data_IF_613025856259
#
_entry.id   IF_613025856259
#
_cell.length_a   1.000
_cell.length_b   1.000
_cell.length_c   1.000
_cell.angle_alpha   90.00
_cell.angle_beta   90.00
_cell.angle_gamma   90.00
#
_symmetry.space_group_name_H-M   'P 1'
#
loop_
_entity.id
_entity.type
_entity.pdbx_description
1 polymer ?
#
# COMPACT_ATOMS: atom_id res chain seq x y z
N UNK A 1 -21.56 7.69 50.42
CA UNK A 1 -20.57 7.73 49.62
C UNK A 1 -20.78 6.93 48.47
N UNK A 2 -19.85 5.85 49.04
CA UNK A 2 -19.38 4.96 48.30
C UNK A 2 -20.11 4.70 46.95
N UNK A 3 -22.03 4.28 46.77
CA UNK A 3 -22.94 4.29 46.20
C UNK A 3 -22.53 5.26 44.63
N UNK A 4 -22.73 6.21 44.96
CA UNK A 4 -22.63 7.43 43.66
C UNK A 4 -21.85 7.76 43.07
N UNK A 5 -20.66 6.86 43.60
CA UNK A 5 -19.22 7.58 42.92
C UNK A 5 -19.36 6.18 41.81
N UNK A 6 -19.77 5.01 42.00
CA UNK A 6 -19.74 3.92 41.15
C UNK A 6 -20.85 3.98 40.00
N UNK A 7 -22.00 4.67 40.09
CA UNK A 7 -23.06 5.10 39.67
C UNK A 7 -22.47 5.81 38.04
N UNK A 8 -21.50 7.17 38.79
CA UNK A 8 -21.24 7.85 37.95
C UNK A 8 -20.05 7.19 37.00
N UNK A 9 -18.95 6.76 37.61
CA UNK A 9 -17.94 5.50 36.78
C UNK A 9 -19.05 5.21 35.12
N UNK A 10 -19.95 4.03 35.76
CA UNK A 10 -20.54 3.50 34.61
C UNK A 10 -21.11 4.37 33.72
N UNK A 11 -21.74 5.40 33.92
CA UNK A 11 -21.83 6.69 32.96
C UNK A 11 -21.39 6.91 31.90
N UNK A 12 -20.33 7.47 32.37
CA UNK A 12 -18.75 8.18 32.00
C UNK A 12 -18.57 6.82 30.88
N UNK A 13 -18.78 5.34 30.90
CA UNK A 13 -18.29 3.88 30.24
C UNK A 13 -19.24 4.20 29.09
N UNK A 14 -20.83 3.97 29.45
CA UNK A 14 -21.82 3.82 28.49
C UNK A 14 -21.39 4.81 27.65
N UNK A 15 -21.49 6.51 27.84
CA UNK A 15 -21.01 7.07 26.71
C UNK A 15 -19.89 7.24 26.06
N UNK A 16 -18.80 6.41 26.27
CA UNK A 16 -17.58 6.67 25.30
C UNK A 16 -17.60 5.50 24.08
N UNK A 17 -18.58 4.43 24.99
CA UNK A 17 -19.24 3.57 23.53
C UNK A 17 -19.86 3.84 22.87
N UNK A 18 -20.49 4.83 23.06
CA UNK A 18 -21.63 5.64 21.80
C UNK A 18 -20.87 6.48 20.91
N UNK A 19 -20.08 6.96 21.24
CA UNK A 19 -18.89 8.06 20.26
C UNK A 19 -18.37 7.13 19.66
N UNK A 20 -17.75 6.09 19.70
CA UNK A 20 -17.28 5.21 18.95
C UNK A 20 -17.90 4.61 17.75
N UNK A 21 -19.21 4.03 17.82
CA UNK A 21 -19.97 3.67 17.13
C UNK A 21 -20.26 4.43 16.05
N UNK A 22 -20.58 6.15 16.34
CA UNK A 22 -20.81 6.82 16.07
C UNK A 22 -19.82 7.58 14.87
N UNK A 23 -18.67 7.24 14.38
CA UNK A 23 -17.60 7.80 14.36
C UNK A 23 -17.33 6.44 13.25
N UNK A 24 -17.76 5.29 13.33
CA UNK A 24 -17.32 4.15 12.24
C UNK A 24 -18.58 4.13 11.50
N UNK A 25 -19.78 4.80 11.48
CA UNK A 25 -20.90 5.00 10.51
C UNK A 25 -21.11 5.90 9.75
N UNK A 26 -20.23 7.32 9.65
CA UNK A 26 -20.21 8.61 8.64
C UNK A 26 -19.31 8.35 7.79
N UNK A 27 -18.36 7.61 7.69
CA UNK A 27 -17.02 7.34 6.86
C UNK A 27 -16.77 6.43 5.73
N UNK A 28 -18.42 5.95 5.48
CA UNK A 28 -18.44 5.09 4.10
C UNK A 28 -19.18 5.24 2.92
N UNK A 29 -19.02 6.72 2.66
CA UNK A 29 -19.41 7.25 1.55
C UNK A 29 -18.58 8.34 1.04
N UNK A 30 -16.88 8.27 1.23
CA UNK A 30 -16.22 9.15 -0.07
C UNK A 30 -14.48 7.51 -0.11
N UNK A 31 -15.59 6.56 -0.52
CA UNK A 31 -14.45 5.77 -1.33
C UNK A 31 -14.33 6.63 -2.77
N UNK A 32 -13.93 7.94 -3.19
CA UNK A 32 -13.99 8.16 -4.60
C UNK A 32 -13.79 6.93 -5.25
N UNK A 33 -15.21 6.66 -6.15
CA UNK A 33 -14.89 5.87 -6.96
C UNK A 33 -14.23 6.60 -8.16
N UNK A 34 -12.53 5.72 -8.47
CA UNK A 34 -11.98 5.69 -9.60
C UNK A 34 -12.82 5.10 -10.38
N UNK A 35 -13.24 5.81 -11.31
CA UNK A 35 -14.39 5.35 -12.81
C UNK A 35 -13.05 4.60 -13.43
N UNK A 36 -13.69 3.07 -13.63
CA UNK A 36 -13.29 2.50 -14.55
C UNK A 36 -14.15 2.48 -15.57
N UNK A 37 -13.02 3.34 -16.76
CA UNK A 37 -14.12 3.29 -17.84
C UNK A 37 -14.49 2.61 -18.74
N UNK A 38 -15.10 1.71 -19.28
CA UNK A 38 -16.24 0.64 -19.85
C UNK A 38 -15.68 0.62 -21.34
N UNK A 39 -14.90 0.67 -21.50
CA UNK A 39 -14.89 0.35 -23.03
C UNK A 39 -13.67 -0.56 -23.31
N UNK A 40 -13.93 -1.91 -22.89
CA UNK A 40 -12.69 -2.85 -23.62
C UNK A 40 -13.32 -3.05 -24.71
N UNK A 41 -13.03 -2.58 -25.72
CA UNK A 41 -12.93 -3.16 -26.85
C UNK A 41 -11.18 -3.27 -27.78
N UNK A 42 -11.52 -4.40 -28.28
CA UNK A 42 -9.87 -5.39 -28.43
C UNK A 42 -10.25 -4.90 -30.22
N UNK A 43 -9.52 -3.97 -30.80
CA UNK A 43 -8.64 -4.15 -32.11
C UNK A 43 -7.08 -4.46 -32.58
N UNK A 44 -6.74 -5.41 -33.20
CA UNK A 44 -6.45 -5.98 -33.57
C UNK A 44 -5.14 -5.11 -34.66
N UNK A 45 -4.30 -5.27 -34.27
CA UNK A 45 -3.06 -4.63 -35.29
C UNK A 45 -2.24 -5.29 -35.61
N UNK A 46 -1.98 -6.63 -35.92
CA UNK A 46 -0.39 -7.24 -36.93
C UNK A 46 0.09 -6.24 -37.43
N UNK A 47 1.16 -5.46 -36.69
CA UNK A 47 2.29 -4.68 -37.53
C UNK A 47 3.59 -5.80 -37.07
N UNK A 48 3.96 -6.10 -38.26
CA UNK A 48 5.59 -6.72 -38.37
C UNK A 48 6.34 -6.33 -37.73
N UNK A 49 7.10 -7.24 -36.89
CA UNK A 49 8.11 -6.37 -36.09
C UNK A 49 9.39 -7.12 -36.54
N UNK A 50 10.17 -6.63 -37.41
CA UNK A 50 11.55 -7.43 -37.75
C UNK A 50 12.36 -8.02 -36.19
N UNK A 51 12.90 -9.42 -36.17
CA UNK A 51 13.49 -9.99 -35.48
C UNK A 51 14.56 -9.37 -34.73
N UNK A 52 15.27 -8.62 -34.47
CA UNK A 52 16.61 -8.13 -33.47
C UNK A 52 16.13 -8.85 -32.54
N UNK A 53 17.44 -10.03 -31.98
CA UNK A 53 17.48 -10.49 -30.91
C UNK A 53 18.24 -9.27 -30.01
N UNK A 54 17.60 -8.56 -28.66
CA UNK A 54 18.13 -7.34 -27.59
C UNK A 54 17.54 -8.68 -26.59
N UNK A 55 18.57 -8.34 -25.78
CA UNK A 55 18.85 -9.21 -24.31
C UNK A 55 17.83 -8.75 -23.52
N UNK A 56 17.50 -9.92 -22.63
CA UNK A 56 16.50 -10.23 -21.72
C UNK A 56 16.88 -8.87 -20.40
N UNK A 57 17.72 -7.92 -20.29
CA UNK A 57 17.76 -6.94 -19.79
C UNK A 57 17.06 -5.55 -19.57
N UNK A 58 16.64 -5.05 -20.39
CA UNK A 58 16.27 -3.33 -20.72
C UNK A 58 15.54 -3.48 -21.32
N UNK A 59 13.95 -3.20 -20.41
CA UNK A 59 12.59 -3.19 -21.02
C UNK A 59 11.53 -3.51 -19.65
N UNK A 60 10.70 -2.81 -19.40
CA UNK A 60 10.00 -1.77 -19.59
C UNK A 60 9.32 -1.10 -18.29
N UNK A 61 9.76 0.10 -18.05
CA UNK A 61 8.89 1.12 -17.14
C UNK A 61 8.97 2.21 -17.70
N UNK A 62 9.04 2.53 -18.60
CA UNK A 62 8.44 4.21 -19.26
C UNK A 62 7.24 5.34 -18.30
N UNK A 63 7.82 6.18 -17.39
CA UNK A 63 7.19 6.55 -16.59
C UNK A 63 6.02 7.35 -17.79
N UNK A 64 4.29 7.44 -17.50
CA UNK A 64 3.66 8.11 -18.18
C UNK A 64 3.11 9.03 -17.80
N UNK A 65 3.00 9.29 -16.70
CA UNK A 65 2.46 10.49 -16.01
C UNK A 65 2.73 11.14 -14.56
N UNK A 66 3.31 12.28 -14.92
CA UNK A 66 3.54 12.89 -13.89
C UNK A 66 2.47 13.93 -12.83
N UNK A 67 1.73 13.00 -11.88
CA UNK A 67 0.85 13.80 -11.33
C UNK A 67 1.01 14.98 -10.02
N UNK A 68 1.97 15.62 -9.79
CA UNK A 68 2.57 16.55 -8.97
C UNK A 68 3.28 16.99 -9.36
N UNK A 69 4.03 18.13 -9.94
CA UNK A 69 5.35 18.72 -9.77
C UNK A 69 5.82 19.04 -8.26
N UNK A 70 7.04 18.35 -8.10
CA UNK A 70 7.15 18.06 -7.30
C UNK A 70 7.69 18.75 -5.55
N UNK A 71 7.85 18.63 -4.65
CA UNK A 71 7.68 18.94 -3.22
C UNK A 71 9.01 20.22 -3.33
N UNK A 72 8.42 21.37 -4.15
CA UNK A 72 9.72 22.43 -4.39
C UNK A 72 11.12 21.96 -4.59
N UNK A 73 11.34 21.44 -6.00
CA UNK A 73 12.98 21.17 -5.98
C UNK A 73 13.67 19.82 -5.61
N UNK A 74 12.58 18.74 -4.68
CA UNK A 74 12.75 17.68 -4.23
C UNK A 74 12.24 16.61 -4.43
N UNK A 75 11.54 16.14 -5.72
CA UNK A 75 11.58 15.20 -6.54
C UNK A 75 10.06 14.65 -6.75
N UNK A 76 9.63 14.05 -7.68
CA UNK A 76 8.21 13.82 -8.21
C UNK A 76 7.99 13.23 -6.98
N UNK A 77 6.30 13.10 -6.82
CA UNK A 77 5.41 12.30 -5.83
C UNK A 77 5.05 11.27 -7.15
N UNK A 78 5.03 9.89 -6.10
CA UNK A 78 4.12 8.64 -7.32
C UNK A 78 3.47 8.84 -8.64
N UNK A 79 4.73 8.48 -8.83
CA UNK A 79 4.83 8.48 -10.60
C UNK A 79 4.20 6.86 -11.19
N UNK A 80 3.71 7.31 -12.29
CA UNK A 80 3.14 5.52 -12.92
C UNK A 80 3.97 5.59 -13.71
N UNK A 81 4.18 4.02 -14.35
CA UNK A 81 4.47 3.29 -15.01
C UNK A 81 4.09 2.58 -15.90
N UNK A 82 3.94 1.95 -17.13
CA UNK A 82 3.33 1.90 -18.31
C UNK A 82 3.36 0.14 -18.08
N UNK A 83 3.86 -0.79 -16.86
CA UNK A 83 3.90 -1.92 -16.64
C UNK A 83 2.65 -1.69 -15.50
N UNK A 84 2.22 -0.79 -15.00
CA UNK A 84 1.10 -0.66 -14.24
C UNK A 84 1.76 -0.61 -12.80
N UNK A 85 3.32 -0.42 -12.25
CA UNK A 85 3.80 0.30 -11.40
C UNK A 85 3.70 2.00 -11.15
N UNK A 86 3.55 1.57 -9.51
CA UNK A 86 3.91 3.43 -9.25
C UNK A 86 4.77 3.25 -8.74
N UNK A 87 5.61 4.73 -8.52
CA UNK A 87 7.21 4.67 -7.48
C UNK A 87 6.95 6.31 -6.56
N UNK A 88 7.53 5.99 -5.54
CA UNK A 88 7.99 6.98 -4.76
C UNK A 88 9.62 7.45 -4.90
N UNK A 89 9.98 8.36 -5.13
CA UNK A 89 11.21 9.13 -5.04
C UNK A 89 12.07 8.54 -3.64
N UNK A 90 12.91 8.03 -4.14
CA UNK A 90 14.15 7.41 -3.12
C UNK A 90 15.41 8.24 -3.19
N UNK A 91 15.25 9.19 -3.89
CA UNK A 91 16.64 10.49 -3.74
C UNK A 91 16.33 11.57 -3.98
N UNK A 92 16.30 11.90 -2.30
CA UNK A 92 15.61 13.63 -2.37
C UNK A 92 16.84 14.53 -3.07
N UNK A 93 16.35 15.50 -3.77
CA UNK A 93 16.71 16.75 -4.61
C UNK A 93 17.37 15.84 -5.79
N UNK A 94 17.39 14.60 -6.91
CA UNK A 94 17.66 14.90 -7.85
C UNK A 94 16.84 15.31 -8.83
N UNK A 95 17.41 15.65 -10.25
CA UNK A 95 16.63 15.50 -11.38
C UNK A 95 15.50 14.54 -11.17
N UNK A 96 13.87 15.06 -11.46
CA UNK A 96 12.82 14.66 -11.54
C UNK A 96 13.13 14.06 -13.22
N UNK A 97 12.64 12.79 -12.74
CA UNK A 97 12.17 11.75 -13.88
C UNK A 97 11.12 12.49 -14.63
N UNK A 98 11.75 12.52 -16.40
CA UNK A 98 10.89 13.30 -17.53
C UNK A 98 10.28 11.76 -18.17
N UNK A 99 8.65 12.25 -18.50
CA UNK A 99 7.95 11.16 -19.57
C UNK A 99 8.96 10.22 -20.85
N UNK A 100 8.77 9.17 -20.62
CA UNK A 100 9.68 8.33 -21.55
C UNK A 100 11.02 7.97 -20.84
N UNK A 101 11.79 8.31 -19.92
CA UNK A 101 12.78 7.97 -18.99
C UNK A 101 13.14 6.30 -18.50
N UNK A 102 13.86 5.73 -18.82
CA UNK A 102 14.37 4.42 -18.75
C UNK A 102 14.67 4.11 -17.11
N UNK A 103 14.36 2.86 -16.69
CA UNK A 103 14.41 2.32 -15.34
C UNK A 103 14.94 0.52 -15.71
N UNK A 104 16.06 0.78 -14.43
CA UNK A 104 16.52 -0.86 -14.30
C UNK A 104 15.35 -1.30 -13.50
N UNK A 105 15.20 -2.41 -13.33
CA UNK A 105 14.23 -3.10 -11.94
C UNK A 105 15.15 -3.88 -11.19
N UNK A 106 15.48 -3.79 -9.86
CA UNK A 106 16.09 -4.48 -9.12
C UNK A 106 15.43 -5.23 -7.47
N UNK A 107 15.77 -5.84 -7.36
CA UNK A 107 15.44 -6.17 -5.94
C UNK A 107 15.19 -4.79 -4.50
N UNK A 108 14.22 -5.28 -3.27
CA UNK A 108 13.99 -4.15 -2.52
C UNK A 108 15.01 -3.68 -1.87
N UNK A 109 16.08 -4.59 -1.90
CA UNK A 109 17.49 -4.42 -1.09
C UNK A 109 18.33 -3.56 -2.03
N UNK A 110 17.87 -3.29 -2.89
CA UNK A 110 19.33 -1.86 -3.69
C UNK A 110 18.48 -0.47 -2.79
N UNK A 111 17.22 -0.50 -2.19
CA UNK A 111 16.73 0.72 -1.89
C UNK A 111 17.91 0.98 -0.46
N UNK A 112 18.62 1.64 -0.43
CA UNK A 112 19.64 2.34 0.65
C UNK A 112 19.35 3.71 0.47
N UNK A 113 19.79 3.95 1.76
CA UNK A 113 19.87 5.46 2.59
C UNK A 113 21.20 5.89 1.86
N UNK A 114 20.94 7.53 1.44
CA UNK A 114 22.42 7.55 0.38
C UNK A 114 22.95 8.38 1.30
N UNK A 115 22.93 8.16 3.05
CA UNK A 115 23.57 9.00 3.82
C UNK A 115 24.92 7.93 4.34
N UNK A 116 24.29 6.78 4.92
CA UNK A 116 24.70 6.15 5.69
C UNK A 116 24.84 4.64 5.02
N UNK A 117 24.49 4.42 3.85
CA UNK A 117 23.53 3.13 2.98
C UNK A 117 23.72 2.17 3.52
N UNK A 118 22.63 1.99 4.60
CA UNK A 118 22.17 1.17 5.11
C UNK A 118 20.66 0.58 4.60
N UNK A 119 20.50 -0.44 3.85
CA UNK A 119 19.23 -1.22 3.35
C UNK A 119 18.00 -0.70 3.73
N UNK A 120 16.87 -0.20 3.24
CA UNK A 120 15.63 0.36 4.17
C UNK A 120 14.62 -0.19 3.13
N UNK A 121 14.70 -0.91 2.00
CA UNK A 121 13.38 -2.02 1.70
C UNK A 121 12.62 -2.42 2.32
N UNK A 122 12.99 -2.78 3.68
CA UNK A 122 12.04 -3.71 4.62
C UNK A 122 11.47 -2.60 4.93
N UNK A 123 11.75 -1.25 5.45
CA UNK A 123 10.91 -0.23 5.94
C UNK A 123 10.22 -0.05 5.08
N UNK A 124 10.60 0.30 3.83
CA UNK A 124 9.28 0.47 2.79
C UNK A 124 8.62 0.05 2.36
N UNK A 125 8.99 -1.36 2.38
CA UNK A 125 7.50 -2.06 2.24
C UNK A 125 6.48 -2.55 3.46
N UNK A 126 6.83 -2.09 4.91
CA UNK A 126 6.30 -2.12 5.93
C UNK A 126 5.62 -0.84 5.76
N UNK A 127 5.82 0.07 5.36
CA UNK A 127 4.92 1.36 5.31
C UNK A 127 3.82 0.91 4.24
N UNK A 128 4.02 0.93 3.24
CA UNK A 128 3.33 0.22 2.16
C UNK A 128 2.29 -0.32 3.23
N UNK A 129 2.73 -1.99 3.57
CA UNK A 129 1.67 -2.94 3.93
C UNK A 129 0.72 -2.23 5.14
N UNK A 130 1.62 -2.02 6.35
CA UNK A 130 1.01 -1.77 7.70
C UNK A 130 0.40 -0.50 7.35
N UNK A 131 0.69 0.17 6.90
CA UNK A 131 0.45 1.93 7.07
C UNK A 131 -0.98 1.86 5.27
N UNK A 132 -1.23 1.24 4.76
CA UNK A 132 -1.68 1.39 3.73
C UNK A 132 -2.85 2.00 3.50
N UNK A 133 -3.53 2.60 4.65
CA UNK A 133 -4.87 3.15 4.88
C UNK A 133 -4.08 5.02 4.69
N UNK A 134 -3.19 4.98 5.50
CA UNK A 134 -2.59 6.46 5.44
C UNK A 134 -1.63 6.47 4.39
N UNK A 135 -0.98 5.88 3.55
CA UNK A 135 -0.60 6.18 2.46
C UNK A 135 -1.18 6.49 0.89
N UNK A 136 -2.27 5.93 0.98
CA UNK A 136 -3.40 6.09 0.16
C UNK A 136 -3.99 7.69 0.31
N UNK A 137 -4.14 8.45 1.72
CA UNK A 137 -4.92 9.38 2.12
C UNK A 137 -3.59 10.39 1.30
N UNK A 138 -2.62 10.40 2.06
CA UNK A 138 -1.52 10.96 2.48
C UNK A 138 -0.27 11.32 1.50
N UNK A 139 -0.40 10.98 0.46
CA UNK A 139 0.88 10.86 -0.72
C UNK A 139 1.88 11.94 -0.40
N UNK A 140 1.72 13.07 0.10
CA UNK A 140 2.69 14.09 0.13
C UNK A 140 3.04 13.83 1.52
N UNK A 141 2.91 13.31 2.55
CA UNK A 141 3.54 12.86 4.00
C UNK A 141 3.80 11.48 3.80
N UNK A 142 3.60 10.49 2.90
CA UNK A 142 4.61 9.35 2.30
C UNK A 142 5.78 9.55 1.86
N UNK A 143 5.50 10.72 1.05
CA UNK A 143 7.25 11.18 0.01
C UNK A 143 8.29 11.41 1.17
N UNK A 144 7.44 12.43 2.20
CA UNK A 144 8.43 12.57 3.35
C UNK A 144 9.07 11.74 4.12
N UNK A 145 7.82 10.43 4.65
CA UNK A 145 8.72 9.47 5.31
C UNK A 145 9.17 8.25 4.55
N UNK A 146 9.43 8.16 3.15
CA UNK A 146 10.61 7.57 2.32
C UNK A 146 11.26 8.39 2.66
N UNK A 147 11.30 9.52 2.19
CA UNK A 147 12.56 10.72 2.60
C UNK A 147 13.73 10.63 3.96
N UNK A 148 12.68 10.61 4.70
CA UNK A 148 13.33 10.09 6.60
C UNK A 148 14.04 8.41 6.40
N UNK A 149 13.86 8.01 5.21
CA UNK A 149 14.40 6.71 5.67
C UNK A 149 15.22 6.32 4.24
N UNK A 150 15.83 6.86 3.37
CA UNK A 150 16.23 6.98 2.14
C UNK A 150 17.24 8.31 2.43
N UNK A 151 17.12 9.45 2.90
CA UNK A 151 18.08 10.58 3.24
C UNK A 151 18.27 11.56 4.73
N UNK A 152 17.76 10.72 5.62
CA UNK A 152 17.77 11.00 6.86
C UNK A 152 16.81 12.02 6.76
N UNK A 153 16.13 12.95 6.06
CA UNK A 153 14.94 14.11 5.96
C UNK A 153 14.35 13.89 7.45
N UNK A 154 14.60 15.07 7.77
CA UNK A 154 13.80 15.79 9.09
C UNK A 154 12.36 15.84 9.47
N UNK A 155 11.42 16.05 7.90
CA UNK A 155 10.23 15.84 8.08
C UNK A 155 9.75 14.53 7.55
N UNK A 156 8.54 14.63 8.23
CA UNK A 156 7.18 13.62 7.96
C UNK A 156 6.69 13.22 9.17
N UNK A 157 5.73 12.20 9.28
CA UNK A 157 4.77 11.88 10.33
C UNK A 157 6.52 10.92 11.24
N UNK A 158 6.58 11.50 12.66
CA UNK A 158 7.57 10.97 13.48
C UNK A 158 6.92 9.56 13.99
N UNK A 159 5.54 9.25 14.56
CA UNK A 159 4.74 8.40 14.86
C UNK A 159 5.31 7.08 13.84
N UNK A 160 4.62 6.99 12.77
CA UNK A 160 4.54 6.32 11.92
C UNK A 160 6.14 5.80 11.65
N UNK A 161 6.77 6.92 11.31
CA UNK A 161 8.47 6.37 11.01
C UNK A 161 8.84 5.36 12.45
N UNK A 162 8.79 6.35 13.47
CA UNK A 162 8.92 5.19 14.81
C UNK A 162 8.36 3.62 14.47
N UNK A 163 7.00 3.85 14.29
CA UNK A 163 6.13 2.64 14.60
C UNK A 163 6.84 1.75 13.21
N UNK A 164 7.36 2.10 12.32
CA UNK A 164 7.78 1.29 11.14
C UNK A 164 9.33 0.47 11.85
N UNK A 165 9.74 1.37 12.49
CA UNK A 165 11.12 0.87 12.95
C UNK A 165 10.86 0.20 13.91
N UNK A 166 9.74 -0.10 15.04
CA UNK A 166 9.80 -0.96 15.96
C UNK A 166 9.06 -2.19 15.39
N UNK A 167 8.30 -2.47 14.37
CA UNK A 167 7.55 -3.16 13.80
C UNK A 167 9.01 -3.42 12.71
N UNK A 168 9.86 -3.34 11.87
CA UNK A 168 11.09 -4.07 11.88
C UNK A 168 11.99 -4.85 12.76
N UNK A 169 12.05 -4.02 13.92
CA UNK A 169 12.95 -4.43 14.89
C UNK A 169 12.59 -5.71 15.77
N UNK A 170 11.20 -6.12 15.57
CA UNK A 170 10.38 -7.35 15.78
C UNK A 170 10.64 -8.74 14.96
N UNK A 171 11.29 -8.34 14.44
CA UNK A 171 11.64 -9.21 13.15
C UNK A 171 10.52 -9.66 11.66
N UNK A 172 9.61 -8.56 11.94
CA UNK A 172 8.81 -8.51 10.58
C UNK A 172 9.48 -8.26 9.36
N UNK A 173 9.97 -9.24 8.27
CA UNK A 173 10.31 -9.14 7.20
C UNK A 173 9.05 -9.18 5.82
N UNK A 174 9.03 -8.04 5.50
CA UNK A 174 7.68 -8.23 4.14
C UNK A 174 8.42 -8.62 2.60
N UNK A 175 7.75 -10.20 1.92
CA UNK A 175 8.07 -10.28 0.54
C UNK A 175 8.27 -8.87 -0.55
N UNK A 176 9.29 -9.10 -1.27
CA UNK A 176 9.48 -8.43 -2.73
C UNK A 176 8.10 -8.10 -3.18
N UNK A 177 7.40 -9.71 -3.39
CA UNK A 177 6.03 -10.12 -4.21
C UNK A 177 5.21 -10.94 -3.50
N UNK A 178 4.12 -10.43 -3.95
CA UNK A 178 2.67 -11.25 -3.59
C UNK A 178 2.37 -11.20 -1.76
N UNK A 179 2.75 -9.92 -0.98
CA UNK A 179 2.24 -9.88 0.51
C UNK A 179 1.15 -9.45 0.41
N UNK A 180 0.33 -9.75 1.08
CA UNK A 180 -1.55 -9.97 1.22
C UNK A 180 -1.90 -9.10 2.24
N UNK A 181 -2.52 -8.46 2.23
CA UNK A 181 -3.74 -7.18 3.32
C UNK A 181 -4.76 -7.49 3.35
N UNK A 182 -5.43 -8.45 4.26
CA UNK A 182 -6.84 -7.78 4.26
C UNK A 182 -7.58 -6.91 4.88
N UNK A 183 -8.21 -5.90 3.41
CA UNK A 183 -8.49 -4.41 3.95
C UNK A 183 -10.01 -4.54 4.23
N UNK A 184 -10.71 -5.69 4.27
CA UNK A 184 -12.20 -5.25 4.01
C UNK A 184 -12.77 -7.24 4.03
N UNK A 185 -14.15 -6.81 4.70
CA UNK A 185 -14.53 -8.26 4.88
C UNK A 185 -14.39 -9.04 3.46
N UNK A 186 -14.35 -8.25 2.26
CA UNK A 186 -14.61 -8.93 1.10
C UNK A 186 -13.32 -8.63 -0.34
N UNK A 187 -12.65 -8.35 0.25
CA UNK A 187 -11.27 -7.68 -0.26
C UNK A 187 -9.79 -7.71 0.65
N UNK A 188 -9.00 -8.47 -0.14
CA UNK A 188 -7.23 -8.13 0.31
C UNK A 188 -6.91 -6.94 -1.13
N UNK A 189 -5.53 -7.17 -0.80
CA UNK A 189 -4.49 -6.51 -1.50
C UNK A 189 -3.55 -6.86 -1.21
N UNK A 190 -2.96 -7.18 -2.97
CA UNK A 190 -2.05 -7.85 -2.94
C UNK A 190 -0.45 -6.88 -3.42
N UNK A 191 0.53 -6.85 -2.71
CA UNK A 191 1.49 -5.39 -2.94
C UNK A 191 2.78 -6.57 -3.48
N UNK A 192 3.55 -5.89 -4.61
CA UNK A 192 4.59 -6.50 -5.39
C UNK A 192 5.30 -4.82 -5.38
N UNK A 193 7.02 -5.18 -5.15
CA UNK A 193 7.78 -4.26 -4.55
C UNK A 193 9.00 -4.38 -5.44
N UNK A 194 9.07 -3.14 -5.62
CA UNK A 194 10.83 -3.23 -6.68
C UNK A 194 11.29 -1.77 -6.44
N UNK A 195 12.69 -1.65 -6.56
CA UNK A 195 12.97 -0.45 -6.91
C UNK A 195 13.45 -0.57 -8.53
N UNK A 196 13.01 1.04 -9.00
CA UNK A 196 13.28 1.53 -10.09
C UNK A 196 14.76 2.40 -10.38
N UNK A 197 15.83 2.12 -10.50
CA UNK A 197 17.11 2.56 -11.04
C UNK A 197 16.72 3.57 -12.04
N UNK A 198 17.49 4.77 -12.25
CA UNK A 198 17.42 5.38 -13.29
C UNK A 198 18.19 5.13 -14.05
N UNK A 199 18.57 4.10 -15.34
CA UNK A 199 19.29 4.47 -15.93
C UNK A 199 19.97 6.48 -16.68
N UNK A 200 19.70 7.04 -16.25
CA UNK A 200 20.14 8.53 -16.59
C UNK A 200 21.11 9.06 -14.83
N UNK A 201 22.36 9.31 -15.17
CA UNK A 201 22.94 9.93 -14.53
C UNK A 201 22.15 10.85 -13.49
N UNK A 202 22.39 11.05 -11.92
CA UNK A 202 21.44 11.97 -11.19
C UNK A 202 19.93 12.49 -11.44
N UNK A 203 19.08 11.54 -12.87
CA UNK A 203 18.18 11.75 -12.30
C UNK A 203 17.53 10.01 -11.14
N UNK A 204 16.44 11.03 -10.39
CA UNK A 204 15.73 9.79 -9.40
C UNK A 204 15.76 8.11 -9.53
N UNK A 205 15.71 7.57 -8.95
CA UNK A 205 15.53 6.21 -8.27
C UNK A 205 14.17 6.32 -7.77
N UNK A 206 13.39 5.50 -7.54
CA UNK A 206 12.25 5.47 -7.35
C UNK A 206 11.90 3.92 -6.37
N UNK A 207 10.96 3.68 -5.19
CA UNK A 207 10.87 2.46 -4.54
C UNK A 207 9.39 2.35 -5.63
N UNK A 208 9.22 1.20 -5.91
CA UNK A 208 8.38 0.53 -6.79
C UNK A 208 7.16 0.25 -6.29
N UNK A 209 5.76 0.61 -6.25
CA UNK A 209 5.32 -0.71 -6.03
C UNK A 209 3.69 -0.88 -6.79
N UNK A 210 3.49 -1.75 -6.98
CA UNK A 210 1.68 -2.33 -7.50
C UNK A 210 0.68 -3.13 -6.75
N UNK A 211 -0.21 -2.50 -6.75
CA UNK A 211 -1.58 -2.88 -5.90
C UNK A 211 -2.25 -3.79 -6.73
N UNK A 212 -2.53 -5.84 -6.64
CA UNK A 212 -3.71 -5.99 -7.18
C UNK A 212 -4.54 -6.54 -5.75
N UNK A 213 -5.96 -5.83 -6.43
CA UNK A 213 -6.49 -6.28 -5.59
C UNK A 213 -7.67 -7.96 -6.11
N UNK A 214 -7.83 -8.35 -4.69
CA UNK A 214 -8.98 -9.71 -4.97
C UNK A 214 -9.94 -9.52 -4.14
N UNK A 215 -11.03 -10.03 -4.54
CA UNK A 215 -12.31 -10.51 -4.12
C UNK A 215 -12.19 -11.50 -2.97
N UNK A 216 -12.19 -11.80 -1.78
CA UNK A 216 -12.38 -12.47 -0.71
C UNK A 216 -13.83 -12.95 -0.70
N UNK A 217 -14.11 -14.35 -0.48
CA UNK A 217 -15.39 -15.20 -0.34
C UNK A 217 -14.83 -15.07 1.14
N UNK A 218 -15.81 -14.29 2.36
CA UNK A 218 -16.12 -14.57 3.37
C UNK A 218 -16.64 -16.19 3.76
N UNK A 219 -15.71 -16.98 4.01
CA UNK A 219 -16.68 -18.60 4.19
C UNK A 219 -17.47 -18.17 5.82
N UNK A 220 -18.37 -17.38 6.10
CA UNK A 220 -19.49 -17.52 6.59
C UNK A 220 -20.84 -18.41 6.24
N UNK A 221 -20.40 -19.63 5.82
CA UNK A 221 -21.65 -20.60 5.63
C UNK A 221 -20.45 -21.40 7.35
N UNK A 222 -21.14 -21.00 8.54
CA UNK A 222 -22.01 -21.25 9.12
C UNK A 222 -22.10 -22.57 9.01
N UNK A 223 -21.10 -23.31 9.86
CA UNK A 223 -21.86 -24.11 10.13
C UNK A 223 -22.98 -24.44 11.07
N UNK A 224 -24.28 -24.08 10.46
CA UNK A 224 -25.33 -24.25 10.84
C UNK A 224 -25.24 -25.75 11.03
N UNK A 225 -25.31 -26.40 12.98
CA UNK A 225 -25.70 -27.39 13.03
C UNK A 225 -26.76 -27.45 12.72
N UNK A 226 -27.27 -28.45 11.41
CA UNK A 226 -28.17 -29.53 11.60
C UNK A 226 -27.74 -30.91 12.33
N UNK A 227 -27.85 -30.20 13.79
CA UNK A 227 -29.02 -31.45 14.69
C UNK A 227 -29.81 -31.09 15.04
N UNK A 228 -30.71 -31.20 14.08
CA UNK A 228 -31.74 -31.54 15.05
C UNK A 228 -32.42 -32.67 15.39
N UNK A 229 -32.17 -32.66 16.85
CA UNK A 229 -32.69 -34.32 17.66
C UNK A 229 -33.90 -34.16 16.88
N UNK A 230 -34.31 -35.98 16.28
CA UNK A 230 -35.17 -36.54 16.03
C UNK A 230 -35.37 -37.48 17.84
N UNK A 231 -35.70 -36.29 18.54
CA UNK A 231 -36.63 -37.34 19.98
C UNK A 231 -38.23 -36.86 20.01
N UNK A 232 -38.70 -38.20 19.02
CA UNK A 232 -39.87 -38.27 19.38
C UNK A 232 -40.20 -39.65 19.54
N UNK A 233 -40.36 -39.91 21.30
CA UNK A 233 -40.87 -40.13 22.15
C UNK A 233 -42.54 -41.03 21.15
N UNK A 234 -42.85 -42.09 20.85
CA UNK A 234 -44.58 -42.49 20.74
C UNK A 234 -44.95 -43.40 21.64
N UNK A 235 -45.91 -42.89 22.93
CA UNK A 235 -45.98 -44.13 23.80
C UNK A 235 -47.09 -45.60 23.56
N UNK A 236 -46.95 -46.54 23.92
CA UNK A 236 -47.83 -47.41 24.78
C UNK A 236 -48.70 -47.90 23.81
N UNK A 237 -49.35 -49.18 23.45
CA UNK A 237 -50.16 -49.93 24.25
C UNK A 237 -49.78 -51.46 23.69
#
# INVERSE_FOLDING_TARGET
MKRKVITLFISIIAIMSCITLASAYNNTNELMMMETDPYAEEENKLGNIENSPKNESDRIGENVESTDKGINNEGYLNISFNDGYNGYCINKGQAGAKIGDGFTVKDTSAAINNNNKNEIGNYLKILFVEFYDYIIKNPRETQKIIWSFSDDYKYGDKEIINEIKNIAKSGRVISDHGEEKIINNTTKVIFDFEVLDSDKKGAQNFFGYKLTYKNILNNILGDKNDNTNNETIKNET
#
